data_IF_751627720796
#
_entry.id   IF_751627720796
#
_cell.length_a   1.000
_cell.length_b   1.000
_cell.length_c   1.000
_cell.angle_alpha   90.00
_cell.angle_beta   90.00
_cell.angle_gamma   90.00
#
_symmetry.space_group_name_H-M   'P 1'
#
loop_
_entity.id
_entity.type
_entity.pdbx_description
1 polymer ?
#
# COMPACT_ATOMS: atom_id res chain seq x y z
N UNK A 1 52.95 9.96 -51.69
CA UNK A 1 52.75 9.49 -50.45
C UNK A 1 53.09 8.99 -49.78
N UNK A 2 53.60 9.40 -48.98
CA UNK A 2 54.60 8.64 -47.55
C UNK A 2 53.82 7.97 -46.78
N UNK A 3 54.60 6.74 -46.08
CA UNK A 3 54.76 5.77 -46.09
C UNK A 3 54.33 4.75 -45.48
N UNK A 4 54.57 3.50 -45.80
CA UNK A 4 54.66 1.90 -44.69
C UNK A 4 54.98 1.08 -45.22
N UNK A 5 56.02 0.29 -45.10
CA UNK A 5 56.60 -1.14 -44.70
C UNK A 5 57.10 -1.56 -43.76
N UNK A 6 56.99 -3.28 -43.37
CA UNK A 6 56.60 -3.39 -42.84
C UNK A 6 58.02 -3.95 -40.99
N UNK A 7 57.26 -4.32 -40.11
CA UNK A 7 57.81 -4.90 -39.22
C UNK A 7 57.16 -6.55 -38.49
N UNK A 8 57.27 -7.72 -39.45
CA UNK A 8 58.42 -8.82 -38.62
C UNK A 8 57.24 -9.22 -37.83
N UNK A 9 56.58 -10.30 -38.04
CA UNK A 9 55.61 -11.22 -36.84
C UNK A 9 56.50 -12.34 -36.93
N UNK A 10 56.42 -12.87 -36.11
CA UNK A 10 56.95 -14.23 -34.96
C UNK A 10 55.91 -15.05 -34.96
N UNK A 11 55.79 -16.18 -35.03
CA UNK A 11 54.87 -17.68 -35.34
C UNK A 11 55.73 -18.36 -34.15
N UNK A 12 55.32 -18.79 -33.17
CA UNK A 12 54.03 -20.33 -33.29
C UNK A 12 54.30 -20.59 -32.01
N UNK A 13 52.82 -20.68 -31.51
CA UNK A 13 52.38 -22.09 -30.70
C UNK A 13 50.39 -21.34 -30.00
N UNK A 14 49.88 -21.59 -30.03
CA UNK A 14 49.13 -22.83 -30.14
C UNK A 14 48.26 -24.08 -28.98
N UNK A 15 47.13 -23.43 -28.83
CA UNK A 15 46.20 -24.62 -28.00
C UNK A 15 46.88 -24.49 -26.81
N UNK A 16 45.77 -24.75 -25.42
CA UNK A 16 44.51 -25.63 -25.37
C UNK A 16 43.80 -24.91 -24.23
N UNK A 17 42.43 -25.03 -24.70
CA UNK A 17 41.47 -24.02 -23.72
C UNK A 17 40.75 -25.04 -23.20
N UNK A 18 40.09 -24.88 -21.92
CA UNK A 18 38.80 -25.23 -21.36
C UNK A 18 38.16 -24.10 -20.55
N UNK A 19 37.34 -24.34 -20.15
CA UNK A 19 36.43 -23.14 -19.15
C UNK A 19 35.91 -24.02 -17.82
N UNK A 20 35.64 -23.55 -16.91
CA UNK A 20 35.75 -24.44 -15.55
C UNK A 20 35.48 -23.32 -14.47
N UNK A 21 34.12 -23.30 -13.39
CA UNK A 21 34.41 -22.54 -12.05
C UNK A 21 35.46 -22.16 -10.90
N UNK A 22 35.11 -21.69 -10.03
CA UNK A 22 35.41 -21.66 -8.92
C UNK A 22 35.50 -20.23 -8.31
N UNK A 23 35.34 -19.60 -6.96
CA UNK A 23 34.73 -19.14 -6.61
C UNK A 23 35.55 -18.43 -5.24
N UNK A 24 35.49 -17.47 -4.77
CA UNK A 24 36.27 -16.47 -3.42
C UNK A 24 35.05 -14.93 -2.96
N UNK A 25 35.24 -15.43 -1.79
CA UNK A 25 34.22 -13.77 -1.48
C UNK A 25 35.07 -12.83 -1.04
N UNK A 26 34.25 -11.67 -1.09
CA UNK A 26 34.98 -10.22 -1.23
C UNK A 26 33.74 -9.34 -0.18
N UNK A 27 34.90 -9.49 1.49
CA UNK A 27 34.59 -8.91 2.60
C UNK A 27 34.19 -7.21 2.33
N UNK A 28 32.93 -6.44 2.37
CA UNK A 28 33.31 -4.86 2.26
C UNK A 28 33.20 -4.48 3.84
N UNK A 29 33.74 -3.43 4.40
CA UNK A 29 33.80 -2.76 5.48
C UNK A 29 32.88 -1.35 4.76
N UNK A 30 32.35 -0.66 5.70
CA UNK A 30 32.25 0.58 5.51
C UNK A 30 32.84 1.86 5.29
N UNK A 31 33.05 2.39 4.07
CA UNK A 31 33.65 3.69 4.08
C UNK A 31 32.49 4.73 3.63
N UNK A 32 32.94 6.07 3.64
CA UNK A 32 32.51 7.51 3.76
C UNK A 32 32.70 8.74 3.58
N UNK A 33 31.89 9.75 3.16
CA UNK A 33 30.70 9.41 2.10
C UNK A 33 30.42 9.63 0.67
N UNK A 34 30.53 10.24 -0.30
CA UNK A 34 29.84 12.01 0.23
C UNK A 34 29.10 12.00 -1.03
N UNK A 35 27.44 12.97 -0.61
CA UNK A 35 26.27 12.91 -1.55
C UNK A 35 26.26 13.19 -2.54
N UNK A 36 25.37 13.63 -4.05
CA UNK A 36 24.79 14.36 -4.47
C UNK A 36 23.10 13.51 -5.49
N UNK A 37 22.93 13.02 -5.35
CA UNK A 37 21.53 12.76 -6.68
C UNK A 37 20.13 12.89 -5.84
N UNK A 38 19.57 13.51 -5.94
CA UNK A 38 18.06 14.05 -5.91
C UNK A 38 17.00 12.62 -5.56
N UNK A 39 16.70 12.54 -4.36
CA UNK A 39 14.92 12.69 -4.09
C UNK A 39 14.20 11.61 -4.73
N UNK A 40 14.40 10.29 -3.75
CA UNK A 40 13.52 8.95 -4.19
C UNK A 40 13.14 8.62 -2.98
N UNK A 41 12.39 9.73 -2.10
CA UNK A 41 11.69 9.11 -0.76
C UNK A 41 10.47 8.57 -1.41
N UNK A 42 9.80 7.24 -1.77
CA UNK A 42 9.25 6.61 -1.15
C UNK A 42 9.24 6.38 0.28
N UNK A 43 8.20 5.91 0.78
CA UNK A 43 7.77 5.98 2.12
C UNK A 43 8.26 4.55 2.81
N UNK A 44 9.34 4.83 3.66
CA UNK A 44 9.93 3.92 4.70
C UNK A 44 8.93 4.43 5.53
N UNK A 45 8.76 2.92 5.64
CA UNK A 45 8.37 2.12 6.82
C UNK A 45 9.06 2.17 8.08
N UNK A 46 9.08 3.06 9.44
CA UNK A 46 9.80 2.56 10.50
C UNK A 46 9.45 2.08 11.65
N UNK A 47 7.95 1.22 10.86
CA UNK A 47 7.21 0.81 11.51
C UNK A 47 7.17 -0.76 11.70
N UNK A 48 8.13 -1.29 12.66
CA UNK A 48 7.56 -3.39 12.21
C UNK A 48 8.11 -3.73 10.42
N UNK A 49 8.44 -4.64 10.80
CA UNK A 49 8.23 -5.34 9.43
C UNK A 49 6.75 -5.09 8.76
N UNK A 50 6.51 -5.01 7.44
CA UNK A 50 5.37 -4.45 7.00
C UNK A 50 4.99 -5.95 6.43
N UNK A 51 3.62 -6.62 7.00
CA UNK A 51 3.17 -7.76 6.22
C UNK A 51 2.30 -7.41 5.02
N UNK A 52 2.75 -7.78 3.80
CA UNK A 52 1.89 -8.64 2.74
C UNK A 52 0.66 -9.80 3.33
N UNK A 53 -0.26 -9.77 3.86
CA UNK A 53 -1.20 -10.83 3.81
C UNK A 53 -1.77 -10.81 2.54
N UNK A 54 -2.66 -12.35 2.99
CA UNK A 54 -3.54 -12.59 1.68
C UNK A 54 -4.80 -11.80 2.01
N UNK A 55 -4.94 -10.86 0.45
CA UNK A 55 -6.31 -10.18 0.78
C UNK A 55 -7.33 -10.85 1.15
N UNK A 56 -7.90 -9.18 1.89
CA UNK A 56 -9.74 -10.24 2.55
C UNK A 56 -10.55 -8.95 3.11
N UNK A 57 -11.33 -8.98 2.69
CA UNK A 57 -12.56 -8.42 3.07
C UNK A 57 -13.08 -7.93 4.15
N UNK A 58 -12.13 -6.73 4.24
CA UNK A 58 -12.59 -5.75 5.68
C UNK A 58 -13.64 -5.47 6.02
N UNK A 59 -14.34 -4.90 5.01
CA UNK A 59 -15.83 -4.52 4.98
C UNK A 59 -16.63 -4.67 3.69
N UNK A 60 -17.67 -5.33 3.54
CA UNK A 60 -18.59 -4.66 2.26
C UNK A 60 -20.05 -4.41 2.47
N UNK A 61 -20.32 -2.76 2.37
CA UNK A 61 -21.89 -2.56 2.57
C UNK A 61 -22.89 -3.21 1.83
N UNK A 62 -22.56 -4.15 0.94
CA UNK A 62 -23.63 -4.87 -0.14
C UNK A 62 -24.42 -5.78 0.70
N UNK A 63 -23.37 -6.80 1.48
CA UNK A 63 -23.94 -7.80 2.11
C UNK A 63 -23.66 -7.77 3.72
N UNK A 64 -23.46 -7.35 4.76
CA UNK A 64 -23.19 -6.70 5.90
C UNK A 64 -24.45 -6.39 6.24
N UNK A 65 -24.97 -6.81 7.44
CA UNK A 65 -26.47 -6.19 8.05
C UNK A 65 -26.10 -4.65 8.48
N UNK A 66 -27.33 -3.65 8.13
CA UNK A 66 -27.12 -2.77 8.01
C UNK A 66 -26.69 -2.43 9.89
N UNK A 67 -27.81 -3.34 11.24
CA UNK A 67 -27.29 -3.34 12.24
C UNK A 67 -25.57 -3.26 12.76
N UNK A 68 -25.28 -3.91 11.60
CA UNK A 68 -23.63 -3.95 11.71
C UNK A 68 -22.42 -3.11 10.90
N UNK A 69 -23.40 -2.10 10.50
CA UNK A 69 -22.76 -0.75 9.72
C UNK A 69 -22.91 -0.94 8.25
N UNK A 70 -23.25 -2.28 8.08
CA UNK A 70 -23.13 -2.65 5.86
C UNK A 70 -24.97 -1.47 5.75
N UNK A 71 -25.39 -1.36 4.71
CA UNK A 71 -26.37 -0.40 3.81
C UNK A 71 -25.50 0.34 3.29
N UNK A 72 -26.03 1.09 2.28
CA UNK A 72 -25.52 2.38 1.46
C UNK A 72 -25.22 2.93 2.39
N UNK A 73 -24.04 4.03 2.00
CA UNK A 73 -23.56 5.46 2.69
C UNK A 73 -24.48 6.62 2.54
N UNK A 74 -24.69 7.26 3.35
CA UNK A 74 -25.62 8.48 3.04
C UNK A 74 -24.68 9.81 2.75
N UNK A 75 -25.08 10.85 2.16
CA UNK A 75 -24.33 11.98 2.14
C UNK A 75 -24.20 12.62 3.82
N UNK A 76 -23.21 13.29 3.86
CA UNK A 76 -22.95 13.45 5.08
C UNK A 76 -22.75 12.16 6.29
N UNK A 77 -22.40 10.95 6.16
CA UNK A 77 -22.52 10.33 7.53
C UNK A 77 -21.27 9.74 7.08
N UNK A 78 -21.06 9.24 8.12
CA UNK A 78 -19.26 9.09 8.71
C UNK A 78 -19.75 7.76 9.50
N UNK A 79 -19.20 6.76 8.99
CA UNK A 79 -18.91 5.16 9.87
C UNK A 79 -17.65 5.11 10.13
N UNK A 80 -17.50 4.33 11.67
CA UNK A 80 -15.77 3.84 11.98
C UNK A 80 -16.29 2.16 11.42
N UNK A 81 -14.90 1.75 11.24
CA UNK A 81 -14.91 0.76 10.28
C UNK A 81 -13.74 -0.03 11.14
N UNK A 82 -13.60 -1.16 11.08
CA UNK A 82 -12.51 -2.37 12.00
C UNK A 82 -11.97 -3.04 10.93
N UNK A 83 -10.58 -2.73 10.40
CA UNK A 83 -10.15 -3.26 9.28
C UNK A 83 -9.71 -4.49 9.55
N UNK A 84 -9.50 -5.06 10.90
CA UNK A 84 -9.07 -6.61 11.17
C UNK A 84 -9.98 -7.20 11.59
N UNK A 85 -11.00 -7.13 11.63
CA UNK A 85 -12.71 -7.71 11.92
C UNK A 85 -12.71 -8.99 11.61
N UNK A 86 -12.26 -9.61 10.34
CA UNK A 86 -12.13 -11.07 10.08
C UNK A 86 -10.62 -11.40 10.70
N UNK A 87 -10.56 -12.38 11.77
CA UNK A 87 -10.06 -13.50 11.96
C UNK A 87 -8.13 -13.30 11.25
N UNK A 88 -7.25 -13.51 12.26
CA UNK A 88 -5.94 -13.63 12.24
C UNK A 88 -4.66 -12.08 11.69
N UNK A 89 -5.40 -11.25 11.46
CA UNK A 89 -5.28 -10.05 10.95
C UNK A 89 -3.89 -9.53 12.63
N UNK A 90 -3.22 -9.18 12.28
CA UNK A 90 -1.83 -8.41 14.12
C UNK A 90 -2.97 -7.59 14.24
N UNK A 91 -2.83 -6.52 15.09
CA UNK A 91 -3.15 -5.05 15.41
C UNK A 91 -2.31 -4.53 14.95
N UNK A 92 -2.91 -3.15 13.99
CA UNK A 92 -1.55 -2.72 13.21
C UNK A 92 -2.36 -0.88 13.39
N UNK A 93 -1.10 -0.26 13.70
CA UNK A 93 -1.13 1.24 13.32
C UNK A 93 -1.55 1.94 12.08
N UNK A 94 -0.94 0.76 10.85
CA UNK A 94 -0.61 1.10 9.45
C UNK A 94 -1.68 -0.41 8.37
N UNK A 95 -2.48 0.14 7.54
CA UNK A 95 -2.70 -0.77 6.76
C UNK A 95 -2.88 -0.25 5.19
N UNK A 96 -2.55 -1.29 4.17
CA UNK A 96 -2.42 -0.59 3.01
C UNK A 96 -4.22 -1.59 2.23
N UNK A 97 -4.95 -0.59 1.86
CA UNK A 97 -6.51 -0.66 1.95
C UNK A 97 -6.65 -0.45 0.21
N UNK A 98 -7.73 -1.27 -0.64
CA UNK A 98 -8.37 -1.34 -1.67
C UNK A 98 -9.65 -0.82 -1.10
N UNK A 99 -10.05 0.25 -1.86
CA UNK A 99 -11.13 1.34 -1.40
C UNK A 99 -11.76 1.26 -2.75
N UNK A 100 -13.34 0.38 -2.70
CA UNK A 100 -13.96 0.41 -3.97
C UNK A 100 -15.34 1.16 -3.55
N UNK A 101 -15.77 2.38 -4.54
CA UNK A 101 -17.29 2.63 -4.57
C UNK A 101 -18.04 1.87 -5.56
N UNK A 102 -18.99 1.91 -5.54
CA UNK A 102 -20.46 1.50 -6.41
C UNK A 102 -21.47 1.80 -5.80
N UNK A 103 -22.14 1.42 -7.07
CA UNK A 103 -23.81 1.97 -7.10
C UNK A 103 -24.23 3.25 -6.85
N UNK A 104 -23.22 4.32 -6.98
CA UNK A 104 -22.99 5.63 -7.07
C UNK A 104 -25.26 6.21 -7.51
N UNK A 105 -25.55 7.32 -6.36
CA UNK A 105 -26.65 8.16 -7.26
C UNK A 105 -27.01 8.92 -7.19
N UNK A 106 -25.82 10.13 -6.72
CA UNK A 106 -25.32 10.98 -7.18
C UNK A 106 -23.27 11.47 -7.11
N UNK A 107 -22.91 12.65 -7.23
CA UNK A 107 -21.25 13.09 -7.22
C UNK A 107 -21.16 13.11 -5.82
N UNK A 108 -19.95 12.76 -5.88
CA UNK A 108 -19.22 13.07 -4.47
C UNK A 108 -17.67 12.25 -4.27
N UNK A 109 -17.33 12.43 -2.66
CA UNK A 109 -16.23 11.89 -2.86
C UNK A 109 -15.97 10.97 -1.19
N UNK A 110 -15.50 10.43 -0.59
CA UNK A 110 -14.92 9.35 0.25
C UNK A 110 -13.70 10.25 0.75
N UNK A 111 -13.46 10.10 2.57
CA UNK A 111 -12.71 10.69 3.29
C UNK A 111 -12.54 9.50 4.27
N UNK A 112 -10.73 9.05 4.15
CA UNK A 112 -10.92 7.87 4.74
C UNK A 112 -9.75 8.24 5.90
N UNK A 113 -9.25 8.10 7.15
CA UNK A 113 -8.51 8.59 7.61
C UNK A 113 -9.01 8.18 9.40
N UNK A 114 -7.43 8.08 10.34
CA UNK A 114 -7.90 7.44 11.77
C UNK A 114 -9.09 6.98 12.31
N UNK A 115 -9.50 6.15 12.90
CA UNK A 115 -10.89 6.68 13.78
C UNK A 115 -10.42 7.36 15.77
N UNK A 116 -9.31 7.58 15.75
CA UNK A 116 -8.98 8.60 16.94
C UNK A 116 -8.94 9.81 16.66
N UNK A 117 -9.00 10.39 15.26
CA UNK A 117 -9.14 11.79 14.75
C UNK A 117 -10.59 11.87 15.01
N UNK A 118 -11.09 13.64 15.93
CA UNK A 118 -11.77 14.17 15.98
C UNK A 118 -13.01 14.76 15.17
N UNK A 119 -12.12 15.19 14.12
CA UNK A 119 -13.06 16.06 12.58
C UNK A 119 -12.61 15.06 11.18
N UNK A 120 -13.47 15.34 10.60
CA UNK A 120 -13.33 14.97 9.23
C UNK A 120 -12.58 16.14 8.49
N UNK A 121 -11.11 15.13 8.05
CA UNK A 121 -10.06 15.81 7.66
C UNK A 121 -10.46 16.65 6.24
N UNK A 122 -9.75 18.00 6.08
CA UNK A 122 -10.34 18.40 4.35
C UNK A 122 -9.59 17.77 3.23
N UNK A 123 -9.44 16.60 3.45
CA UNK A 123 -9.24 15.88 2.29
C UNK A 123 -9.89 14.31 1.45
N UNK A 124 -10.24 14.62 -0.02
CA UNK A 124 -10.69 13.79 -0.43
C UNK A 124 -9.91 12.00 -0.46
N UNK A 125 -10.20 10.84 -0.75
CA UNK A 125 -9.99 9.49 -1.15
C UNK A 125 -10.12 9.32 -2.23
N UNK A 126 -11.02 9.16 -2.53
CA UNK A 126 -11.60 8.69 -3.99
C UNK A 126 -12.69 9.37 -4.00
N UNK A 127 -12.97 9.92 -5.44
CA UNK A 127 -13.51 11.20 -6.25
C UNK A 127 -14.73 10.25 -7.37
N UNK A 128 -15.85 10.70 -7.24
CA UNK A 128 -16.71 10.84 -8.78
C UNK A 128 -17.78 11.32 -8.72
N UNK A 129 -17.91 11.68 -9.84
CA UNK A 129 -18.71 13.08 -11.05
C UNK A 129 -20.37 12.49 -11.00
N UNK A 130 -20.63 11.34 -10.89
CA UNK A 130 -22.19 10.75 -11.43
C UNK A 130 -22.49 10.33 -10.59
N UNK A 131 -23.81 9.51 -11.65
CA UNK A 131 -24.33 7.98 -11.17
C UNK A 131 -23.56 6.78 -11.67
N UNK A 132 -24.21 5.76 -11.27
CA UNK A 132 -23.64 4.28 -11.43
C UNK A 132 -22.46 3.94 -11.67
N UNK A 133 -21.39 5.06 -11.23
CA UNK A 133 -19.86 4.78 -11.21
C UNK A 133 -19.87 3.27 -10.24
N UNK A 134 -18.84 2.94 -10.80
CA UNK A 134 -17.73 1.61 -9.87
C UNK A 134 -16.63 2.03 -9.90
N UNK A 135 -15.52 2.53 -8.75
CA UNK A 135 -14.29 2.98 -8.98
C UNK A 135 -13.56 1.97 -8.27
N UNK A 136 -11.98 2.12 -7.92
CA UNK A 136 -11.23 1.64 -7.07
C UNK A 136 -9.95 2.61 -6.70
N UNK A 137 -9.61 2.62 -5.60
CA UNK A 137 -8.14 3.39 -5.23
C UNK A 137 -7.80 2.43 -4.24
N UNK A 138 -6.17 2.90 -4.23
CA UNK A 138 -4.92 2.20 -3.37
C UNK A 138 -4.97 3.16 -2.40
N UNK A 139 -5.11 2.57 -1.19
CA UNK A 139 -5.22 3.86 0.21
C UNK A 139 -4.68 3.18 1.21
N UNK A 140 -2.60 3.78 1.64
CA UNK A 140 -2.24 3.51 2.64
C UNK A 140 -2.67 4.52 4.26
N UNK A 141 -2.96 3.85 4.78
CA UNK A 141 -3.18 5.07 6.28
C UNK A 141 -2.95 4.31 7.52
N UNK A 142 -3.20 5.18 8.47
CA UNK A 142 -2.86 5.19 10.00
C UNK A 142 -4.70 4.38 10.08
N UNK A 143 -4.10 3.46 11.19
CA UNK A 143 -5.35 3.05 11.94
C UNK A 143 -5.49 3.32 13.76
N UNK A 144 -6.82 3.93 14.24
CA UNK A 144 -6.54 3.46 15.28
C UNK A 144 -6.61 2.66 16.13
N UNK A 145 -5.37 2.32 16.72
CA UNK A 145 -5.60 0.90 17.49
C UNK A 145 -6.15 1.06 19.01
N UNK A 146 -7.42 0.29 18.99
CA UNK A 146 -8.00 -0.02 19.88
C UNK A 146 -8.20 -1.36 20.93
N UNK A 147 -7.28 -1.12 22.72
CA UNK A 147 -7.28 -2.36 22.99
C UNK A 147 -9.03 -2.89 23.31
N UNK A 148 -9.46 -3.89 23.01
CA UNK A 148 -10.69 -4.79 23.12
C UNK A 148 -10.05 -5.80 24.59
N UNK A 149 -10.44 -6.70 24.70
CA UNK A 149 -10.73 -8.13 25.86
C UNK A 149 -9.09 -8.63 25.55
N UNK A 150 -8.52 -8.88 26.54
CA UNK A 150 -7.44 -9.75 26.51
C UNK A 150 -6.37 -9.50 25.46
N UNK A 151 -5.68 -10.37 24.03
CA UNK A 151 -5.35 -10.21 23.22
C UNK A 151 -5.43 -9.68 22.09
N UNK A 152 -7.26 -9.66 21.96
CA UNK A 152 -8.23 -8.56 20.74
C UNK A 152 -7.77 -7.24 20.92
N UNK A 153 -6.72 -6.82 20.12
CA UNK A 153 -6.89 -5.30 19.27
C UNK A 153 -7.86 -4.81 18.40
N UNK A 154 -8.56 -3.91 18.44
CA UNK A 154 -9.15 -3.52 16.81
C UNK A 154 -8.77 -2.40 16.18
N UNK A 155 -8.27 -3.01 15.10
CA UNK A 155 -7.65 -1.54 14.06
C UNK A 155 -8.46 -0.74 13.40
N UNK A 156 -9.07 0.28 13.66
CA UNK A 156 -10.23 0.65 12.85
C UNK A 156 -9.83 2.65 12.24
N UNK A 157 -10.79 2.04 11.45
CA UNK A 157 -10.45 3.84 10.72
C UNK A 157 -12.06 4.26 10.69
N UNK A 158 -12.26 5.67 9.99
CA UNK A 158 -13.29 5.87 9.39
C UNK A 158 -13.31 6.64 8.42
N UNK A 159 -14.57 6.02 7.40
CA UNK A 159 -14.97 6.88 6.20
C UNK A 159 -15.91 7.92 6.39
N UNK A 160 -16.01 8.91 6.12
CA UNK A 160 -16.79 9.86 6.04
C UNK A 160 -17.20 10.10 4.20
N UNK A 161 -18.52 10.17 3.56
CA UNK A 161 -18.76 10.45 2.43
C UNK A 161 -19.48 12.20 2.46
N UNK A 162 -19.04 13.08 1.45
CA UNK A 162 -19.75 13.89 1.15
C UNK A 162 -19.90 14.10 -0.28
N UNK A 163 -21.28 14.99 -0.23
CA UNK A 163 -21.74 14.86 -2.00
C UNK A 163 -23.25 14.75 -1.85
N UNK A 164 -23.65 14.23 -3.05
CA UNK A 164 -25.12 14.24 -2.86
C UNK A 164 -25.81 12.58 -3.70
N UNK A 165 -26.70 11.72 -2.73
CA UNK A 165 -27.23 10.61 -2.47
C UNK A 165 -26.73 9.67 -2.07
N UNK A 166 -26.22 8.82 -2.57
CA UNK A 166 -25.54 7.18 -1.91
C UNK A 166 -24.58 6.68 -2.21
N UNK A 167 -24.00 6.18 -2.03
CA UNK A 167 -22.80 4.90 -2.29
C UNK A 167 -22.89 3.78 -1.64
N UNK A 168 -22.31 2.85 -2.32
CA UNK A 168 -21.83 1.28 -1.49
C UNK A 168 -20.20 1.62 -1.73
N UNK A 169 -20.11 0.95 -0.44
CA UNK A 169 -18.41 0.90 -0.34
C UNK A 169 -18.41 -0.65 0.10
N UNK A 170 -17.14 -0.59 -0.23
CA UNK A 170 -16.20 -2.07 -0.14
C UNK A 170 -14.53 -1.87 -0.07
N UNK A 171 -14.23 -2.58 1.11
CA UNK A 171 -12.91 -2.52 1.80
C UNK A 171 -12.23 -3.78 1.76
N UNK A 172 -10.90 -3.63 1.08
CA UNK A 172 -10.37 -5.14 0.89
C UNK A 172 -8.64 -4.77 1.63
N UNK A 173 -8.33 -5.16 2.67
CA UNK A 173 -6.97 -5.33 3.16
C UNK A 173 -5.86 -6.27 2.25
N UNK A 174 -5.00 -5.89 1.76
CA UNK A 174 -4.08 -6.55 1.50
C UNK A 174 -2.12 -6.40 1.88
N UNK A 175 -2.09 -5.69 3.08
CA UNK A 175 -0.84 -5.46 3.96
C UNK A 175 -1.48 -4.36 5.45
N UNK A 176 -0.68 -5.25 6.04
CA UNK A 176 -0.49 -4.25 7.12
C UNK A 176 0.55 -4.28 8.16
N UNK A 177 1.04 -2.59 9.03
CA UNK A 177 2.12 -2.49 9.64
C UNK A 177 1.78 -2.13 10.66
N UNK A 178 2.40 -2.86 11.87
CA UNK A 178 2.25 -2.47 13.43
C UNK A 178 3.45 -1.68 13.68
N UNK A 179 3.93 -1.75 14.94
CA UNK A 179 4.53 -0.93 16.03
C UNK A 179 6.17 -2.27 15.79
#
# INVERSE_FOLDING_TARGET
MNAATPQIGRRRLLAVGTVGAGAAAATLLAGAQDAAASGGSGPVFTDGPGEIVVPYRAFDSRSWPVGQGGGTFLAGQTRTIAVNASVQGPSADHVFLSITVTATTGAGYLTVFPADRPDVPVTSTIDWMGRGQTLSTGLLTRCQVVAGSGLFHQSRIKIHFAGTGQVQVIIDVAATLGH
#
